data_IF_885717994708
#
_entry.id   IF_885717994708
#
_cell.length_a   1.000
_cell.length_b   1.000
_cell.length_c   1.000
_cell.angle_alpha   90.00
_cell.angle_beta   90.00
_cell.angle_gamma   90.00
#
_symmetry.space_group_name_H-M   'P 1'
#
loop_
_entity.id
_entity.type
_entity.pdbx_description
1 polymer ?
#
# COMPACT_ATOMS: atom_id res chain seq x y z
N UNK A 1 12.63 9.75 -2.84
CA UNK A 1 12.60 8.21 -2.71
C UNK A 1 12.73 8.18 -1.38
N UNK A 2 11.89 7.51 -0.96
CA UNK A 2 12.03 7.00 0.87
C UNK A 2 12.29 5.64 0.99
N UNK A 3 13.36 5.03 1.77
CA UNK A 3 13.72 3.81 1.77
C UNK A 3 12.84 2.94 3.50
N UNK A 4 12.97 1.62 3.69
CA UNK A 4 12.30 0.95 4.71
C UNK A 4 12.65 1.88 5.87
N UNK A 5 13.74 2.85 6.26
CA UNK A 5 13.84 3.44 7.65
C UNK A 5 13.00 4.21 7.55
N UNK A 6 12.45 5.25 6.58
CA UNK A 6 11.50 6.01 6.84
C UNK A 6 9.93 5.45 6.66
N UNK A 7 10.02 4.44 5.80
CA UNK A 7 8.64 3.79 5.87
C UNK A 7 8.42 3.31 7.25
N UNK A 8 9.35 2.56 7.84
CA UNK A 8 8.98 2.10 9.22
C UNK A 8 8.48 3.73 10.21
N UNK A 9 9.15 4.52 10.16
CA UNK A 9 9.26 6.08 10.98
C UNK A 9 7.51 6.58 10.59
N UNK A 10 7.30 5.85 9.41
CA UNK A 10 5.75 6.75 9.14
C UNK A 10 4.51 5.75 9.25
N UNK A 11 4.62 4.37 8.98
CA UNK A 11 3.38 3.35 8.83
C UNK A 11 4.01 2.40 10.65
N UNK A 12 2.67 2.59 11.26
CA UNK A 12 3.35 1.06 12.45
C UNK A 12 3.19 -0.07 12.50
N UNK A 13 2.83 -0.64 10.89
CA UNK A 13 2.99 -1.81 10.34
C UNK A 13 4.38 -2.47 10.65
N UNK A 14 4.43 -4.21 11.05
CA UNK A 14 5.50 -4.43 11.31
C UNK A 14 5.53 -5.80 10.38
N UNK A 15 6.63 -6.58 10.69
CA UNK A 15 6.72 -7.90 9.69
C UNK A 15 5.60 -8.91 10.65
N UNK A 16 4.46 -9.48 10.47
CA UNK A 16 5.06 -9.80 8.92
C UNK A 16 3.98 -8.89 8.17
N UNK A 17 2.97 -8.09 8.68
CA UNK A 17 2.47 -7.21 7.96
C UNK A 17 2.89 -5.66 7.26
N UNK A 18 4.11 -5.92 7.30
CA UNK A 18 4.99 -4.52 6.37
C UNK A 18 5.07 -4.58 4.99
N UNK A 19 4.09 -4.12 4.01
CA UNK A 19 3.97 -4.84 2.97
C UNK A 19 4.62 -3.70 2.04
N UNK A 20 5.15 -2.68 2.06
CA UNK A 20 5.91 -1.86 1.66
C UNK A 20 7.31 -1.82 1.88
N UNK A 21 8.14 -1.76 0.53
CA UNK A 21 9.27 -1.94 0.55
C UNK A 21 10.54 -0.74 0.32
N UNK A 22 9.63 0.17 -0.49
CA UNK A 22 10.24 1.41 -1.00
C UNK A 22 9.29 2.05 -1.51
N UNK A 23 9.42 3.89 -1.29
CA UNK A 23 8.68 4.34 -2.38
C UNK A 23 9.72 4.94 -3.53
N UNK A 24 9.09 5.03 -4.96
CA UNK A 24 10.40 5.53 -5.37
C UNK A 24 10.04 6.57 -5.92
N UNK A 25 8.41 7.14 -5.99
CA UNK A 25 8.26 8.08 -6.90
C UNK A 25 6.93 8.91 -5.42
N UNK A 26 7.27 10.19 -5.17
CA UNK A 26 5.72 11.24 -4.95
C UNK A 26 5.81 11.84 -4.98
N UNK A 27 4.67 12.69 -4.97
CA UNK A 27 4.22 14.43 -4.85
C UNK A 27 3.18 14.28 -4.31
N UNK A 28 3.31 15.27 -3.20
CA UNK A 28 2.56 15.44 -2.48
C UNK A 28 1.05 16.13 -3.05
N UNK A 29 0.28 15.23 -2.05
CA UNK A 29 -1.37 15.63 -2.77
C UNK A 29 -1.69 15.00 -4.05
N UNK A 30 -0.63 14.08 -4.54
CA UNK A 30 -1.34 14.07 -5.98
C UNK A 30 -1.20 11.87 -6.34
N UNK A 31 0.28 12.29 -5.90
CA UNK A 31 0.13 10.86 -5.99
C UNK A 31 2.12 9.94 -5.28
N UNK A 32 1.53 8.67 -5.30
CA UNK A 32 3.03 8.11 -4.83
C UNK A 32 3.26 6.45 -5.66
N UNK A 33 4.36 6.07 -5.76
CA UNK A 33 4.39 4.76 -6.40
C UNK A 33 5.51 4.25 -5.30
N UNK A 34 5.12 2.93 -5.06
CA UNK A 34 5.24 1.80 -3.82
C UNK A 34 5.68 0.68 -4.70
N UNK A 35 6.92 0.09 -4.18
CA UNK A 35 7.77 -1.38 -4.39
C UNK A 35 7.02 -2.29 -3.56
N UNK A 36 6.89 -3.78 -3.34
CA UNK A 36 7.47 -4.63 -2.80
C UNK A 36 7.96 -6.00 -3.49
N UNK A 37 8.66 -6.29 -3.16
CA UNK A 37 9.37 -7.56 -3.63
C UNK A 37 8.81 -8.82 -2.93
N UNK A 38 8.06 -9.52 -4.07
CA UNK A 38 7.23 -10.54 -3.22
C UNK A 38 8.15 -11.47 -3.30
N UNK A 39 8.52 -12.47 -2.36
CA UNK A 39 9.00 -13.69 -2.05
C UNK A 39 8.75 -14.89 -1.11
N UNK A 40 9.18 -16.00 -1.61
CA UNK A 40 8.74 -16.94 -0.78
C UNK A 40 9.14 -17.31 0.53
N UNK A 41 9.51 -16.02 1.22
CA UNK A 41 10.38 -15.95 3.02
C UNK A 41 8.79 -15.02 3.52
N UNK A 42 7.50 -15.06 2.71
CA UNK A 42 6.15 -14.54 2.85
C UNK A 42 5.60 -15.15 3.77
N UNK A 43 5.37 -15.16 5.10
CA UNK A 43 4.69 -16.67 5.86
C UNK A 43 3.32 -16.77 5.18
N UNK A 44 2.03 -15.85 4.59
CA UNK A 44 1.14 -16.36 4.23
C UNK A 44 1.27 -17.42 2.64
N UNK A 45 2.29 -17.44 2.43
CA UNK A 45 2.35 -18.85 1.16
C UNK A 45 2.40 -20.08 1.99
N UNK A 46 2.74 -20.41 3.14
CA UNK A 46 2.38 -22.08 4.02
C UNK A 46 0.60 -22.48 3.63
N UNK A 47 0.07 -21.16 3.74
CA UNK A 47 -1.35 -21.58 3.73
C UNK A 47 -1.98 -21.64 2.68
N UNK A 48 -1.69 -20.26 1.55
CA UNK A 48 -1.88 -19.45 0.53
C UNK A 48 -1.23 -20.24 -0.92
N UNK A 49 -1.23 -20.90 -1.10
CA UNK A 49 -1.60 -22.12 -1.14
C UNK A 49 -0.70 -23.29 -1.16
N UNK A 50 -0.78 -24.55 -0.04
CA UNK A 50 0.32 -25.66 -0.44
C UNK A 50 0.36 -26.15 -1.84
N UNK A 51 2.09 -25.54 -1.75
CA UNK A 51 2.68 -26.31 -3.19
C UNK A 51 2.21 -25.48 -4.28
N UNK A 52 1.70 -24.23 -4.32
CA UNK A 52 0.82 -23.32 -5.09
C UNK A 52 1.18 -22.10 -4.34
N UNK A 53 2.02 -21.38 -4.70
CA UNK A 53 2.27 -20.20 -3.64
C UNK A 53 1.22 -19.00 -4.29
N UNK A 54 0.15 -18.07 -4.08
CA UNK A 54 -0.19 -17.13 -4.82
C UNK A 54 -0.39 -16.14 -3.32
N UNK A 55 -0.06 -15.10 -3.63
CA UNK A 55 -0.02 -13.71 -2.44
C UNK A 55 -1.70 -13.45 -2.72
N UNK A 56 -2.34 -13.68 -1.39
CA UNK A 56 -3.72 -12.99 -1.18
C UNK A 56 -3.75 -11.83 -1.78
N UNK A 57 -5.09 -12.00 -2.44
CA UNK A 57 -5.33 -10.60 -3.00
C UNK A 57 -5.53 -9.34 -2.13
N UNK A 58 -6.43 -9.92 -1.00
CA UNK A 58 -7.11 -8.75 0.07
C UNK A 58 -5.27 -8.18 0.83
N UNK A 59 -4.01 -8.78 0.57
CA UNK A 59 -3.01 -8.67 1.10
C UNK A 59 -2.28 -7.81 0.24
N UNK A 60 -2.83 -7.62 -1.05
CA UNK A 60 -2.24 -6.61 -2.26
C UNK A 60 -2.43 -5.19 -2.27
N UNK A 61 -4.05 -5.76 -1.34
CA UNK A 61 -5.22 -4.43 -1.49
C UNK A 61 -4.34 -3.75 0.13
N UNK A 62 -4.06 -4.44 0.75
CA UNK A 62 -3.78 -3.56 1.98
C UNK A 62 -1.73 -3.26 1.84
N UNK A 63 -1.50 -3.84 0.37
CA UNK A 63 -0.48 -2.83 0.27
C UNK A 63 -0.53 -1.70 -0.36
N UNK A 64 -1.91 -1.77 -0.86
CA UNK A 64 -1.75 -0.60 -1.63
C UNK A 64 -1.99 0.55 -0.80
N UNK A 65 -3.33 -0.08 0.32
CA UNK A 65 -3.51 0.94 1.32
C UNK A 65 -2.23 1.66 2.51
N UNK A 66 -1.15 0.58 2.40
CA UNK A 66 -0.11 0.94 3.02
C UNK A 66 0.89 2.50 2.00
N UNK A 67 0.74 1.85 1.09
CA UNK A 67 1.59 2.94 -0.08
C UNK A 67 0.62 4.37 0.27
N UNK A 68 -0.63 3.94 -0.32
CA UNK A 68 -1.67 5.52 -0.26
C UNK A 68 -0.89 5.91 1.41
N UNK A 69 -1.39 5.09 2.81
CA UNK A 69 -0.72 5.72 3.85
C UNK A 69 0.44 6.51 3.70
N UNK A 70 1.36 6.21 3.26
CA UNK A 70 2.53 7.18 3.36
C UNK A 70 2.35 8.30 3.02
N UNK A 71 1.70 8.34 1.43
CA UNK A 71 1.57 9.86 1.14
C UNK A 71 0.72 10.72 2.06
N UNK A 72 -0.48 10.20 2.61
CA UNK A 72 -1.61 11.14 3.78
C UNK A 72 -0.61 11.15 4.92
N UNK A 73 0.37 10.45 5.23
CA UNK A 73 0.87 10.84 6.99
C UNK A 73 2.10 12.11 6.33
N UNK A 74 2.68 11.92 5.14
CA UNK A 74 3.66 12.91 4.91
C UNK A 74 2.77 14.32 4.82
N UNK A 75 1.95 14.09 4.43
CA UNK A 75 1.06 15.70 4.75
C UNK A 75 0.43 16.12 5.74
N UNK A 76 0.76 15.31 7.38
CA UNK A 76 0.57 15.95 8.26
C UNK A 76 2.21 16.38 8.94
N UNK A 77 2.19 17.18 9.55
CA UNK A 77 3.35 18.04 9.84
C UNK A 77 4.35 16.82 10.64
N UNK A 78 5.60 16.63 10.44
CA UNK A 78 6.35 15.74 11.04
C UNK A 78 6.54 15.40 12.61
N UNK A 79 5.73 17.15 13.50
CA UNK A 79 6.26 16.37 14.89
C UNK A 79 4.67 16.20 15.33
N UNK A 80 3.52 15.71 14.47
CA UNK A 80 2.15 15.23 15.26
C UNK A 80 1.93 13.93 14.20
N UNK A 81 3.06 13.14 13.71
CA UNK A 81 2.62 12.32 13.25
C UNK A 81 2.51 10.50 14.27
N UNK A 82 3.37 11.04 15.13
CA UNK A 82 3.03 9.96 16.62
C UNK A 82 1.69 10.19 17.22
N UNK A 83 0.91 11.35 16.78
CA UNK A 83 -0.55 11.18 17.24
C UNK A 83 -1.36 10.83 16.30
N UNK A 84 -1.40 10.91 15.14
CA UNK A 84 -2.10 10.43 14.26
C UNK A 84 -2.67 8.84 13.61
N UNK A 85 -3.37 8.70 13.19
CA UNK A 85 -3.54 7.49 12.95
C UNK A 85 -4.15 7.56 11.59
N UNK A 86 -4.12 6.64 10.83
CA UNK A 86 -5.16 6.23 9.57
C UNK A 86 -5.85 5.37 9.44
N UNK A 87 -7.30 5.49 9.07
CA UNK A 87 -8.37 4.26 8.82
C UNK A 87 -8.26 4.43 7.47
N UNK A 88 -8.84 3.49 6.80
CA UNK A 88 -9.10 2.98 5.54
C UNK A 88 -11.02 2.79 5.61
N UNK A 89 -11.16 3.83 5.23
CA UNK A 89 -12.99 3.64 5.68
C UNK A 89 -13.87 3.07 4.59
N UNK A 90 -13.19 3.03 3.22
CA UNK A 90 -13.88 2.38 2.29
C UNK A 90 -12.99 1.51 1.29
N UNK A 91 -13.18 0.57 0.58
CA UNK A 91 -12.79 0.08 -0.36
C UNK A 91 -13.95 -0.38 -1.42
N UNK A 92 -13.32 0.39 -3.06
CA UNK A 92 -14.37 0.22 -3.78
C UNK A 92 -14.02 -0.62 -4.74
N UNK A 93 -14.41 -1.16 -5.88
CA UNK A 93 -13.86 -1.47 -7.39
C UNK A 93 -13.15 -2.41 -7.25
N UNK A 94 -13.02 -3.28 -6.29
CA UNK A 94 -11.55 -4.29 -6.32
C UNK A 94 -12.02 -5.15 -7.27
N UNK A 95 -10.60 -5.48 -8.17
CA UNK A 95 -10.46 -5.92 -8.91
C UNK A 95 -9.34 -6.65 -9.14
N UNK A 96 -9.41 -8.28 -9.28
CA UNK A 96 -8.00 -9.15 -9.11
C UNK A 96 -8.04 -9.63 -10.57
N UNK A 97 -7.27 -9.01 -11.30
CA UNK A 97 -6.94 -9.71 -12.66
C UNK A 97 -6.04 -10.71 -12.91
N UNK A 98 -5.04 -11.12 -12.20
CA UNK A 98 -3.84 -11.70 -12.49
C UNK A 98 -2.90 -12.07 -11.41
N UNK A 99 -2.81 -13.80 -10.69
CA UNK A 99 -1.94 -13.85 -10.11
C UNK A 99 -0.60 -13.62 -9.69
N UNK A 100 -0.46 -12.97 -8.61
CA UNK A 100 0.87 -12.69 -8.13
C UNK A 100 1.67 -14.02 -7.04
N UNK A 101 3.07 -13.95 -7.41
CA UNK A 101 3.77 -14.81 -7.12
C UNK A 101 4.98 -14.54 -6.86
N UNK A 102 5.62 -15.85 -5.86
CA UNK A 102 6.72 -15.56 -5.36
C UNK A 102 8.40 -15.30 -6.66
N UNK A 103 9.16 -14.40 -6.59
CA UNK A 103 9.78 -13.66 -7.71
C UNK A 103 9.30 -12.50 -8.41
N UNK A 104 7.71 -12.20 -8.04
CA UNK A 104 7.53 -11.32 -8.83
C UNK A 104 7.98 -9.67 -8.28
N UNK A 105 7.80 -8.65 -8.49
CA UNK A 105 8.10 -7.44 -8.09
C UNK A 105 6.47 -6.47 -8.39
N UNK A 106 5.78 -5.99 -7.31
CA UNK A 106 4.48 -5.23 -6.92
C UNK A 106 5.27 -4.03 -7.06
N UNK A 107 4.40 -3.37 -8.17
CA UNK A 107 4.50 -1.47 -8.55
C UNK A 107 3.06 -1.24 -7.81
N UNK A 108 3.03 -0.35 -7.28
CA UNK A 108 1.98 -0.02 -6.73
C UNK A 108 2.14 1.80 -6.91
N UNK A 109 0.95 1.76 -7.44
CA UNK A 109 0.48 3.42 -8.54
C UNK A 109 -0.80 4.24 -7.60
N UNK A 110 -0.44 4.85 -7.11
CA UNK A 110 -1.88 5.38 -6.51
C UNK A 110 -1.76 6.64 -6.71
N UNK A 111 -2.90 6.96 -7.47
CA UNK A 111 -3.19 8.44 -7.37
C UNK A 111 -4.43 9.37 -7.06
N UNK A 112 -4.44 10.24 -6.60
CA UNK A 112 -5.24 11.09 -5.37
C UNK A 112 -6.54 11.66 -6.30
N UNK A 113 -7.33 11.30 -5.56
CA UNK A 113 -8.64 11.47 -6.55
C UNK A 113 -9.49 12.74 -6.21
N UNK A 114 -9.25 12.88 -4.99
CA UNK A 114 -10.18 14.15 -4.02
C UNK A 114 -9.07 13.98 -2.50
N UNK A 115 -9.07 15.25 -1.98
CA UNK A 115 -8.69 15.54 -0.65
C UNK A 115 -9.27 17.13 0.01
N UNK A 116 -9.97 16.28 1.21
CA UNK A 116 -11.06 17.53 1.85
C UNK A 116 -10.72 17.38 3.22
N UNK A 117 -9.95 17.84 3.63
CA UNK A 117 -10.29 18.07 5.44
C UNK A 117 -9.07 16.97 5.37
N UNK A 118 -9.23 15.63 6.23
CA UNK A 118 -8.47 15.03 6.77
C UNK A 118 -9.23 13.19 5.88
N UNK A 119 -9.92 13.65 4.87
CA UNK A 119 -10.05 12.32 3.86
C UNK A 119 -9.59 12.75 2.97
N UNK A 120 -9.24 11.83 2.41
CA UNK A 120 -8.70 11.63 0.91
C UNK A 120 -8.93 10.21 0.25
N UNK A 121 -9.61 10.28 -1.05
CA UNK A 121 -9.96 9.41 -2.47
C UNK A 121 -9.08 9.36 -2.62
N UNK A 122 -8.17 7.85 -2.82
CA UNK A 122 -7.17 7.23 -3.81
C UNK A 122 -8.08 6.23 -5.07
N UNK A 123 -6.98 6.69 -5.93
CA UNK A 123 -7.22 5.25 -7.13
C UNK A 123 -5.66 4.52 -7.42
N UNK A 124 -6.33 3.24 -7.12
CA UNK A 124 -4.69 2.03 -7.02
C UNK A 124 -4.61 1.46 -7.66
N UNK A 125 -3.65 0.99 -8.38
CA UNK A 125 -3.11 -0.17 -9.24
C UNK A 125 -1.79 -0.83 -8.64
N UNK A 126 -2.42 -2.44 -8.77
CA UNK A 126 -0.72 -3.24 -8.51
C UNK A 126 -0.32 -3.64 -9.47
N UNK A 127 0.76 -3.66 -10.12
CA UNK A 127 1.31 -3.84 -11.37
C UNK A 127 2.33 -4.63 -10.98
N UNK A 128 2.77 -5.78 -12.14
CA UNK A 128 3.73 -6.63 -12.63
C UNK A 128 4.20 -7.01 -13.93
N UNK A 129 5.26 -6.28 -13.81
CA UNK A 129 5.47 -6.07 -15.27
C UNK A 129 5.00 -5.32 -16.24
N UNK A 130 4.66 -4.04 -15.65
CA UNK A 130 3.84 -3.03 -16.34
C UNK A 130 2.05 -4.00 -16.61
N UNK A 131 1.94 -5.04 -16.49
CA UNK A 131 0.25 -5.58 -16.30
C UNK A 131 -0.32 -5.34 -15.04
N UNK A 132 -1.67 -4.41 -15.09
CA UNK A 132 -2.50 -4.35 -13.91
C UNK A 132 -2.49 -6.04 -13.48
N UNK A 133 -2.15 -6.53 -12.12
CA UNK A 133 -2.51 -7.39 -11.29
C UNK A 133 -3.33 -7.22 -10.34
N UNK A 134 -3.58 -6.10 -9.95
CA UNK A 134 -4.92 -5.92 -8.71
C UNK A 134 -5.35 -4.01 -9.20
N UNK A 135 -6.44 -3.90 -8.69
CA UNK A 135 -6.96 -2.52 -9.00
C UNK A 135 -8.22 -2.19 -7.68
N UNK A 136 -8.19 -0.86 -7.04
CA UNK A 136 -9.08 -0.69 -6.43
C UNK A 136 -9.36 0.93 -6.26
N UNK A 137 -9.92 1.29 -5.97
CA UNK A 137 -10.55 2.58 -5.22
C UNK A 137 -10.65 2.60 -3.74
N UNK A 138 -9.93 3.36 -2.79
CA UNK A 138 -10.37 3.54 -1.37
C UNK A 138 -10.13 5.04 -1.11
N UNK A 139 -10.74 5.03 0.28
CA UNK A 139 -11.23 6.22 0.92
C UNK A 139 -10.62 6.09 2.42
N UNK A 140 -9.44 7.26 2.62
CA UNK A 140 -8.68 7.27 4.14
C UNK A 140 -9.14 8.30 4.88
N UNK A 141 -9.13 8.10 6.41
CA UNK A 141 -9.35 9.50 7.04
C UNK A 141 -7.95 9.32 8.20
N UNK A 142 -7.82 10.80 8.38
CA UNK A 142 -6.72 10.83 9.28
C UNK A 142 -7.23 11.16 10.50
N UNK A 143 -7.20 10.49 11.34
CA UNK A 143 -7.52 11.28 12.70
C UNK A 143 -6.61 11.18 14.03
N UNK A 144 -7.05 11.57 15.15
CA UNK A 144 -6.24 11.57 16.24
C UNK A 144 -6.04 10.34 16.68
N UNK A 145 -5.18 9.72 17.35
CA UNK A 145 -5.03 8.73 18.49
C UNK A 145 -6.04 8.50 19.47
#
# INVERSE_FOLDING_TARGET
MIGIQEIMDILPHRYPFLLVDKIVEMEMGKRIVGIKNVTMNEPFFQGHFPGRPIMPGVLIIEAMAQTGGVLAMKSVPPEQVKNKVIFFMSIDKAKFRKPVIPGDQLRFEIDVIRQRSNIMSLKAQALVDGAVAAEAEMMAMIVDK
#
